data_IF_552749994998
#
_entry.id   IF_552749994998
#
_cell.length_a   1.000
_cell.length_b   1.000
_cell.length_c   1.000
_cell.angle_alpha   90.00
_cell.angle_beta   90.00
_cell.angle_gamma   90.00
#
_symmetry.space_group_name_H-M   'P 1'
#
loop_
_entity.id
_entity.type
_entity.pdbx_description
1 polymer ?
#
# COMPACT_ATOMS: atom_id res chain seq x y z
N UNK A 1 24.60 27.24 -0.11
CA UNK A 1 25.05 25.18 0.32
C UNK A 1 23.73 25.03 0.68
N UNK A 2 23.36 24.90 -0.84
CA UNK A 2 22.23 23.88 -1.17
C UNK A 2 22.38 22.21 -0.32
N UNK A 3 21.85 22.10 0.41
CA UNK A 3 21.73 20.58 0.57
C UNK A 3 20.99 19.62 -0.06
N UNK A 4 21.49 19.01 -1.06
CA UNK A 4 20.75 18.55 -1.89
C UNK A 4 20.23 17.15 -0.70
N UNK A 5 18.58 17.41 -0.69
CA UNK A 5 18.02 16.39 -0.06
C UNK A 5 17.80 15.12 -0.24
N UNK A 6 19.04 14.06 0.85
CA UNK A 6 19.30 13.19 0.41
C UNK A 6 17.71 12.10 0.29
N UNK A 7 17.41 11.79 -1.19
CA UNK A 7 15.87 11.17 -1.02
C UNK A 7 16.38 9.55 -0.44
N UNK A 8 16.10 9.45 0.84
CA UNK A 8 16.34 8.18 1.96
C UNK A 8 15.19 7.36 0.91
N UNK A 9 15.52 6.16 -0.05
CA UNK A 9 14.76 4.97 -0.07
C UNK A 9 14.05 5.39 -1.76
N UNK A 10 15.10 5.57 -3.25
CA UNK A 10 13.77 5.85 -4.15
C UNK A 10 13.14 4.47 -4.99
N UNK A 11 12.21 4.34 -4.90
CA UNK A 11 11.32 3.29 -5.81
C UNK A 11 11.64 3.98 -7.17
N UNK A 12 11.73 3.01 -8.52
CA UNK A 12 12.08 4.00 -9.37
C UNK A 12 11.66 2.42 -10.64
N UNK A 13 11.58 3.60 -11.88
CA UNK A 13 11.52 2.82 -12.96
C UNK A 13 11.54 3.47 -14.27
N UNK A 14 11.85 2.73 -15.30
CA UNK A 14 12.57 2.79 -17.15
C UNK A 14 11.61 3.19 -17.39
N UNK A 15 9.87 3.42 -17.42
CA UNK A 15 9.13 3.54 -18.13
C UNK A 15 8.31 4.55 -17.99
N UNK A 16 7.50 5.52 -18.65
CA UNK A 16 6.79 6.65 -19.01
C UNK A 16 5.40 6.34 -18.45
N UNK A 17 5.54 6.06 -17.08
CA UNK A 17 4.41 5.54 -16.25
C UNK A 17 3.19 6.68 -16.77
N UNK A 18 3.79 8.28 -16.36
CA UNK A 18 2.89 8.66 -16.47
C UNK A 18 1.51 9.51 -17.75
N UNK A 19 2.86 9.12 -19.21
CA UNK A 19 1.76 9.04 -20.12
C UNK A 19 0.94 8.39 -20.29
N UNK A 20 1.61 7.14 -19.99
CA UNK A 20 0.25 5.52 -20.20
C UNK A 20 -1.06 5.59 -19.55
N UNK A 21 -0.73 6.34 -18.51
CA UNK A 21 -1.55 6.70 -17.54
C UNK A 21 -2.09 7.41 -18.10
N UNK A 22 -2.50 8.19 -18.43
CA UNK A 22 -3.15 9.89 -19.05
C UNK A 22 -3.98 9.23 -20.61
N UNK A 23 -3.50 8.61 -21.23
CA UNK A 23 -3.74 7.89 -22.31
C UNK A 23 -4.79 6.59 -22.28
N UNK A 24 -4.25 5.51 -21.24
CA UNK A 24 -4.76 3.94 -21.24
C UNK A 24 -5.22 3.56 -19.74
N UNK A 25 -5.15 5.11 -19.20
CA UNK A 25 -5.77 4.72 -17.72
C UNK A 25 -5.46 3.39 -16.86
N UNK A 26 -4.13 2.88 -17.43
CA UNK A 26 -3.16 1.80 -16.36
C UNK A 26 -1.96 2.10 -17.42
N UNK A 27 -0.77 1.21 -16.65
CA UNK A 27 0.46 1.09 -17.05
C UNK A 27 0.41 -0.40 -16.25
N UNK A 28 1.43 -1.14 -17.07
CA UNK A 28 2.36 -2.57 -16.56
C UNK A 28 3.78 -2.50 -16.85
N UNK A 29 4.33 -2.25 -15.18
CA UNK A 29 5.33 -2.27 -15.05
C UNK A 29 5.77 -4.00 -14.89
N UNK A 30 7.23 -4.54 -15.97
CA UNK A 30 7.06 -6.01 -14.87
C UNK A 30 8.41 -5.09 -14.10
N UNK A 31 8.32 -6.94 -13.21
CA UNK A 31 9.37 -7.15 -12.03
C UNK A 31 11.04 -6.18 -12.45
N UNK A 32 11.23 -6.84 -13.00
CA UNK A 32 12.73 -6.23 -13.73
C UNK A 32 13.08 -4.54 -14.49
N UNK A 33 11.92 -4.08 -14.72
CA UNK A 33 11.48 -2.66 -14.43
C UNK A 33 11.15 -1.81 -13.50
N UNK A 34 10.99 -2.36 -12.40
CA UNK A 34 10.66 -1.91 -11.26
C UNK A 34 11.86 -1.76 -10.41
N UNK A 35 12.87 -1.02 -9.70
CA UNK A 35 13.73 -0.71 -9.33
C UNK A 35 13.41 0.16 -7.78
N UNK A 36 14.11 -0.90 -6.93
CA UNK A 36 14.80 -0.38 -5.50
C UNK A 36 15.51 -0.22 -5.24
N UNK A 37 15.83 1.00 -4.10
CA UNK A 37 17.21 1.32 -3.71
C UNK A 37 17.72 0.01 -2.98
N UNK A 38 18.83 -0.60 -2.45
CA UNK A 38 19.32 -1.50 -1.60
C UNK A 38 19.02 -0.97 -0.32
N UNK A 39 18.77 -0.10 0.38
CA UNK A 39 18.61 0.12 1.34
C UNK A 39 16.97 -0.09 2.11
N UNK A 40 16.18 -0.26 0.67
CA UNK A 40 14.54 -0.50 0.93
C UNK A 40 14.48 -2.19 0.57
N UNK A 41 15.73 -2.87 0.44
CA UNK A 41 15.75 -4.23 0.18
C UNK A 41 15.00 -4.65 1.35
N UNK A 42 15.31 -4.67 2.64
CA UNK A 42 14.80 -5.43 4.10
C UNK A 42 14.06 -4.98 4.12
N UNK A 43 12.97 -3.77 3.98
CA UNK A 43 11.86 -3.46 3.98
C UNK A 43 10.63 -4.32 3.33
N UNK A 44 11.22 -4.47 1.69
CA UNK A 44 10.46 -5.45 1.00
C UNK A 44 10.33 -6.79 1.53
N UNK A 45 11.70 -7.75 2.01
CA UNK A 45 11.52 -8.94 2.43
C UNK A 45 10.47 -8.97 3.97
N UNK A 46 10.67 -7.82 4.88
CA UNK A 46 9.53 -7.70 5.89
C UNK A 46 8.23 -7.57 5.41
N UNK A 47 7.68 -6.83 4.55
CA UNK A 47 6.55 -6.38 3.54
C UNK A 47 6.19 -7.96 2.96
N UNK A 48 6.94 -8.89 2.45
CA UNK A 48 6.43 -9.92 2.04
C UNK A 48 6.40 -11.24 2.69
N UNK A 49 6.95 -10.98 4.17
CA UNK A 49 6.86 -11.63 5.53
C UNK A 49 5.56 -12.05 5.72
N UNK A 50 4.46 -10.90 5.88
CA UNK A 50 3.85 -10.49 6.39
C UNK A 50 2.13 -11.12 5.36
N UNK A 51 2.51 -11.71 4.30
CA UNK A 51 1.68 -13.01 3.49
C UNK A 51 1.11 -14.27 4.37
N UNK A 52 2.29 -14.49 5.20
CA UNK A 52 2.58 -15.89 5.72
C UNK A 52 1.10 -15.51 7.16
N UNK A 53 1.41 -13.83 7.44
CA UNK A 53 0.36 -13.82 8.81
C UNK A 53 -1.01 -12.97 8.22
N UNK A 54 -1.54 -13.24 7.60
CA UNK A 54 -2.95 -12.05 7.35
C UNK A 54 -3.95 -12.93 8.14
N UNK A 55 -5.02 -11.68 8.78
CA UNK A 55 -5.92 -12.18 9.13
C UNK A 55 -7.14 -11.79 7.55
N UNK A 56 -8.06 -13.01 8.20
CA UNK A 56 -9.44 -13.63 7.62
C UNK A 56 -10.42 -12.45 7.22
N UNK A 57 -10.75 -12.23 6.10
CA UNK A 57 -11.67 -10.94 5.48
C UNK A 57 -13.15 -11.68 6.24
N UNK A 58 -13.82 -11.15 7.42
CA UNK A 58 -15.34 -11.47 7.59
C UNK A 58 -16.51 -10.98 7.32
N UNK A 59 -16.40 -10.25 6.01
CA UNK A 59 -17.22 -9.43 5.51
C UNK A 59 -17.85 -9.85 3.99
N UNK A 60 -17.34 -11.35 3.90
CA UNK A 60 -17.28 -11.58 2.50
C UNK A 60 -19.03 -12.38 2.83
N UNK A 61 -19.56 -12.52 1.95
CA UNK A 61 -21.69 -12.71 1.96
C UNK A 61 -21.57 -14.93 1.67
N UNK A 62 -22.28 -14.91 2.42
CA UNK A 62 -22.21 -16.71 2.75
C UNK A 62 -21.56 -17.09 3.64
N UNK A 63 -20.75 -16.35 5.08
CA UNK A 63 -19.86 -16.54 5.64
C UNK A 63 -18.71 -17.29 4.91
N UNK A 64 -18.59 -17.37 3.66
CA UNK A 64 -17.18 -17.34 2.69
C UNK A 64 -16.01 -16.74 3.49
N UNK A 65 -14.53 -17.67 3.50
CA UNK A 65 -13.59 -17.61 4.80
C UNK A 65 -12.50 -17.81 3.54
N UNK A 66 -12.15 -17.44 2.14
CA UNK A 66 -11.40 -17.48 1.09
C UNK A 66 -10.24 -16.36 0.84
N UNK A 67 -10.86 -15.08 1.66
CA UNK A 67 -9.53 -14.05 1.43
C UNK A 67 -9.33 -13.28 2.77
N UNK A 68 -8.18 -13.20 3.12
CA UNK A 68 -7.26 -12.74 4.22
C UNK A 68 -6.52 -11.65 3.30
N UNK A 69 -6.86 -10.60 4.42
CA UNK A 69 -5.94 -9.32 4.11
C UNK A 69 -5.72 -8.58 5.66
N UNK A 70 -4.72 -7.58 5.52
CA UNK A 70 -4.99 -6.12 6.40
C UNK A 70 -5.17 -5.10 5.80
N UNK A 71 -5.30 -3.92 6.58
CA UNK A 71 -5.79 -2.59 5.55
C UNK A 71 -5.29 -1.37 6.67
N UNK A 72 -4.64 -0.52 6.30
CA UNK A 72 -4.23 0.85 6.79
C UNK A 72 -4.22 1.99 5.97
N UNK A 73 -4.27 3.14 6.22
CA UNK A 73 -3.98 4.23 5.55
C UNK A 73 -3.06 5.29 6.22
N UNK A 74 -2.47 6.07 5.70
CA UNK A 74 -1.55 7.01 5.91
C UNK A 74 -1.53 8.01 5.12
N UNK A 75 -1.17 9.00 5.68
CA UNK A 75 -1.27 10.57 5.33
C UNK A 75 0.17 10.72 4.46
N UNK A 76 -0.05 11.39 3.40
CA UNK A 76 1.30 11.40 2.47
C UNK A 76 1.61 12.90 2.00
N UNK A 77 2.60 13.99 2.65
CA UNK A 77 2.41 15.47 2.91
C UNK A 77 3.50 15.70 1.76
N UNK A 78 2.65 16.48 0.26
CA UNK A 78 3.63 16.83 -0.73
C UNK A 78 4.37 18.09 -0.72
N UNK A 79 4.18 18.92 0.66
CA UNK A 79 5.51 19.60 0.92
C UNK A 79 6.79 19.16 1.62
N UNK A 80 6.67 18.16 2.61
CA UNK A 80 8.10 17.63 2.88
C UNK A 80 7.82 16.40 2.82
N UNK A 81 7.32 15.73 2.43
CA UNK A 81 7.50 14.11 1.22
C UNK A 81 7.39 13.14 2.52
N UNK A 82 6.98 13.74 3.45
CA UNK A 82 6.43 12.97 4.71
C UNK A 82 5.35 12.03 4.56
N UNK A 83 5.76 10.50 5.10
CA UNK A 83 4.77 9.71 5.30
C UNK A 83 4.25 9.57 6.99
N UNK A 84 3.11 9.56 7.16
CA UNK A 84 2.42 9.84 8.68
C UNK A 84 1.66 8.88 8.81
N UNK A 85 1.45 8.15 10.09
CA UNK A 85 0.61 6.99 10.56
C UNK A 85 -1.24 8.17 10.39
N UNK A 86 -2.18 7.43 9.81
CA UNK A 86 -3.22 7.42 9.84
C UNK A 86 -4.11 6.56 11.11
N UNK A 87 -4.99 7.40 11.89
CA UNK A 87 -5.59 6.63 13.26
C UNK A 87 -6.04 5.54 12.54
N UNK A 88 -6.14 4.01 13.13
CA UNK A 88 -6.84 2.83 12.58
C UNK A 88 -8.78 3.45 12.04
N UNK A 89 -8.81 3.30 11.19
CA UNK A 89 -10.10 3.50 10.87
C UNK A 89 -11.13 2.69 9.72
N UNK A 90 -12.36 2.14 9.92
CA UNK A 90 -13.05 1.09 9.17
C UNK A 90 -13.29 1.35 7.37
N UNK A 91 -12.98 0.20 6.91
CA UNK A 91 -12.82 0.44 5.32
C UNK A 91 -14.50 -0.20 5.13
N UNK A 92 -14.64 1.16 4.32
CA UNK A 92 -16.07 1.66 3.35
C UNK A 92 -16.00 1.46 2.26
N UNK A 93 -16.94 0.32 1.51
CA UNK A 93 -17.39 0.85 0.02
C UNK A 93 -18.71 0.49 -0.49
N UNK A 94 -19.24 1.60 -1.06
CA UNK A 94 -20.17 1.76 -1.74
C UNK A 94 -20.98 0.35 -1.77
N UNK A 95 -22.26 0.46 -1.76
CA UNK A 95 -23.14 -0.65 -3.14
C UNK A 95 -22.63 -0.33 -4.74
N UNK A 96 -22.51 0.64 -4.71
CA UNK A 96 -22.48 0.99 -6.39
C UNK A 96 -20.76 0.40 -6.91
N UNK A 97 -20.27 0.48 -5.52
CA UNK A 97 -18.38 0.36 -5.99
C UNK A 97 -18.09 -1.08 -6.11
N UNK A 98 -19.16 -2.05 -4.74
CA UNK A 98 -19.00 -3.80 -4.46
C UNK A 98 -20.36 -3.59 -3.79
N UNK A 99 -21.03 -4.15 -5.47
CA UNK A 99 -22.38 -4.87 -5.42
C UNK A 99 -22.25 -6.15 -4.40
N UNK A 100 -21.39 -7.01 -4.51
CA UNK A 100 -20.95 -8.25 -4.09
C UNK A 100 -21.38 -8.30 -1.96
N UNK A 101 -20.44 -6.95 -1.75
CA UNK A 101 -20.84 -6.99 -0.45
C UNK A 101 -20.41 -5.49 0.11
N UNK A 102 -20.68 -4.73 -0.41
CA UNK A 102 -20.98 -2.78 -0.18
C UNK A 102 -22.46 -2.55 0.91
N UNK A 103 -21.87 -1.14 1.53
CA UNK A 103 -22.76 -0.71 1.94
C UNK A 103 -22.34 -0.56 3.18
N UNK A 104 -21.18 -1.12 3.61
CA UNK A 104 -20.94 -1.28 5.56
C UNK A 104 -19.58 -0.78 5.59
N UNK A 105 -19.59 -0.56 7.16
CA UNK A 105 -18.19 -0.15 7.44
C UNK A 105 -17.58 -1.55 7.97
N UNK A 106 -16.15 -1.87 7.49
CA UNK A 106 -15.43 -2.77 7.58
C UNK A 106 -14.36 -2.70 8.97
N UNK A 107 -14.31 -3.30 9.94
CA UNK A 107 -13.20 -3.61 10.86
C UNK A 107 -12.00 -4.52 10.25
N UNK A 108 -11.29 -4.28 9.51
CA UNK A 108 -10.14 -5.27 8.99
C UNK A 108 -8.99 -5.30 9.65
N UNK A 109 -8.67 -6.40 9.58
CA UNK A 109 -7.26 -6.76 10.24
C UNK A 109 -5.71 -5.40 9.81
N UNK A 110 -5.46 -4.97 11.11
CA UNK A 110 -4.14 -3.84 11.12
C UNK A 110 -2.96 -4.47 10.43
N UNK A 111 -2.14 -3.63 9.83
CA UNK A 111 -1.06 -4.16 9.58
C UNK A 111 -0.23 -4.70 10.66
N UNK A 112 1.35 -5.15 10.12
CA UNK A 112 1.56 -5.55 11.80
C UNK A 112 2.77 -4.47 12.26
N UNK A 113 3.03 -3.92 13.32
CA UNK A 113 3.86 -3.45 14.16
C UNK A 113 4.96 -3.04 13.27
N UNK A 114 5.64 -4.14 12.78
CA UNK A 114 7.08 -4.20 12.31
C UNK A 114 7.00 -3.92 10.88
N UNK A 115 5.80 -4.25 10.07
CA UNK A 115 5.33 -3.22 8.87
C UNK A 115 5.34 -2.05 8.52
N UNK A 116 4.54 -1.67 9.74
CA UNK A 116 3.98 0.06 9.56
C UNK A 116 5.39 0.83 9.99
N UNK A 117 6.52 0.17 10.31
CA UNK A 117 7.57 1.39 11.08
C UNK A 117 9.02 0.44 10.05
N UNK A 118 8.58 -0.20 8.55
CA UNK A 118 9.38 0.01 7.42
C UNK A 118 9.28 1.16 6.57
N UNK A 119 10.76 1.86 5.68
CA UNK A 119 10.26 2.89 5.32
C UNK A 119 9.74 2.77 3.90
N UNK A 120 8.53 1.58 4.01
CA UNK A 120 7.31 2.00 2.72
C UNK A 120 6.02 2.57 3.03
N UNK A 121 6.10 2.98 4.71
CA UNK A 121 5.08 3.10 5.54
C UNK A 121 5.16 4.39 6.47
N UNK A 122 6.84 4.52 6.73
CA UNK A 122 7.30 5.71 7.12
C UNK A 122 8.46 6.53 6.60
N UNK A 123 8.55 7.62 6.42
CA UNK A 123 9.95 8.34 5.96
C UNK A 123 9.91 9.28 6.84
#
# INVERSE_FOLDING_TARGET
MIMESSTSGSITTSRDIKTELQDKKYSIISADQFSLNHELIAARQSLWHDWSNLASDNYLKNNARFRLRRFANFYFRPDTELILDFPPTTYFQSTELNSYAGGIQRKLGHLQESTLQIPFCMN
#
